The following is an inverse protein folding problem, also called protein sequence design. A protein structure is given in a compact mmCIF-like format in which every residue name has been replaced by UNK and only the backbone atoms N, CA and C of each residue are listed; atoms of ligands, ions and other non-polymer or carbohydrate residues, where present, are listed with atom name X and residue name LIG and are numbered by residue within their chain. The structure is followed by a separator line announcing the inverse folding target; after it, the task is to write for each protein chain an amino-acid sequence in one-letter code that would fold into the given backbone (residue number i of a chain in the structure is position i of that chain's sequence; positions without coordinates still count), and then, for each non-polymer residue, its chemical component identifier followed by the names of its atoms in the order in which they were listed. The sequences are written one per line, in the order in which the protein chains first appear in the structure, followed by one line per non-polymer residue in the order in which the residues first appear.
data_IF_050276512145
#
_entry.id   IF_050276512145
#
_cell.length_a   1.000
_cell.length_b   1.000
_cell.length_c   1.000
_cell.angle_alpha   90.00
_cell.angle_beta   90.00
_cell.angle_gamma   90.00
#
_symmetry.space_group_name_H-M   'P 1'
#
loop_
_entity.id
_entity.type
_entity.pdbx_description
1 polymer ?
#
# COMPACT_ATOMS: atom_id res chain seq x y z
N UNK A 1 -26.20 28.93 -39.82
CA UNK A 1 -25.52 28.00 -39.00
C UNK A 1 -25.34 26.54 -38.87
N UNK A 2 -23.83 26.46 -39.44
CA UNK A 2 -23.57 25.32 -39.50
C UNK A 2 -22.90 24.82 -38.14
N UNK A 3 -23.27 24.00 -37.74
CA UNK A 3 -22.74 23.40 -36.58
C UNK A 3 -21.06 22.86 -36.33
N UNK A 4 -19.93 24.09 -35.71
CA UNK A 4 -18.68 23.48 -35.17
C UNK A 4 -19.07 22.17 -34.15
N UNK A 5 -19.17 21.21 -34.70
CA UNK A 5 -19.09 20.02 -33.78
C UNK A 5 -17.45 19.87 -33.70
N UNK A 6 -17.07 20.74 -32.43
CA UNK A 6 -15.60 20.41 -32.16
C UNK A 6 -14.98 19.25 -31.89
N UNK A 7 -14.20 18.30 -32.97
CA UNK A 7 -13.74 17.14 -33.13
C UNK A 7 -13.58 16.83 -31.45
N UNK A 8 -13.78 16.00 -31.33
CA UNK A 8 -12.67 15.56 -29.47
C UNK A 8 -11.29 14.90 -30.08
N UNK A 9 -10.78 15.61 -29.49
CA UNK A 9 -9.13 14.85 -29.96
C UNK A 9 -9.32 13.12 -29.79
N UNK A 10 -8.36 12.91 -30.58
CA UNK A 10 -8.29 11.01 -31.34
C UNK A 10 -7.52 10.83 -29.98
N UNK A 11 -8.22 9.93 -29.29
CA UNK A 11 -7.63 9.48 -27.98
C UNK A 11 -5.86 8.78 -28.71
N UNK A 12 -5.11 9.25 -27.72
CA UNK A 12 -3.72 9.04 -27.79
C UNK A 12 -3.37 7.70 -28.02
N UNK A 13 -2.80 6.73 -28.66
CA UNK A 13 -3.00 5.38 -29.13
C UNK A 13 -1.83 5.31 -27.28
N UNK A 14 -3.15 4.02 -26.89
CA UNK A 14 -1.92 4.07 -25.74
C UNK A 14 -1.28 2.94 -26.30
N UNK A 15 0.18 3.35 -25.76
CA UNK A 15 1.75 2.58 -26.09
C UNK A 15 1.02 0.96 -25.85
N UNK A 16 1.40 -0.32 -26.20
CA UNK A 16 0.80 -1.31 -25.98
C UNK A 16 1.25 -1.65 -24.72
N UNK A 17 0.38 -2.29 -23.99
CA UNK A 17 -0.03 -2.23 -22.76
C UNK A 17 0.69 -2.99 -22.07
N UNK A 18 1.82 -2.83 -21.47
CA UNK A 18 2.57 -3.89 -20.56
C UNK A 18 2.10 -4.38 -19.97
N UNK A 19 1.91 -6.17 -20.72
CA UNK A 19 1.49 -7.02 -19.45
C UNK A 19 1.70 -7.70 -18.54
N UNK A 20 2.67 -6.58 -17.96
CA UNK A 20 2.78 -6.88 -16.48
C UNK A 20 2.47 -5.84 -15.29
N UNK A 21 2.15 -4.91 -16.05
CA UNK A 21 1.21 -3.86 -15.24
C UNK A 21 -0.06 -4.34 -14.43
N UNK A 22 -0.82 -5.25 -15.14
CA UNK A 22 -1.96 -5.57 -14.18
C UNK A 22 -1.52 -6.28 -12.81
N UNK A 23 -1.21 -7.05 -13.35
CA UNK A 23 -0.09 -7.87 -11.99
C UNK A 23 0.71 -6.89 -11.00
N UNK A 24 1.30 -6.52 -12.07
CA UNK A 24 2.37 -5.35 -10.24
C UNK A 24 1.06 -4.64 -9.95
N UNK A 25 0.21 -4.43 -10.46
CA UNK A 25 -1.09 -3.16 -10.05
C UNK A 25 -2.02 -4.26 -8.77
N UNK A 26 -2.12 -5.50 -9.06
CA UNK A 26 -2.62 -5.93 -8.05
C UNK A 26 -1.75 -6.61 -6.95
N UNK A 27 -0.61 -7.08 -7.49
CA UNK A 27 0.55 -7.40 -5.89
C UNK A 27 0.70 -6.11 -5.24
N UNK A 28 0.78 -4.94 -6.02
CA UNK A 28 0.75 -3.46 -5.16
C UNK A 28 -0.62 -3.55 -3.92
N UNK A 29 -1.45 -3.76 -4.45
CA UNK A 29 -3.49 -3.77 -3.63
C UNK A 29 -2.91 -4.96 -2.18
N UNK A 30 -2.05 -6.37 -3.09
CA UNK A 30 -2.31 -6.95 -2.23
C UNK A 30 -1.21 -6.29 -1.06
N UNK A 31 0.16 -6.22 -1.38
CA UNK A 31 0.93 -5.31 0.09
C UNK A 31 0.29 -3.88 0.39
N UNK A 32 -0.14 -3.48 -0.12
CA UNK A 32 -0.44 -1.95 0.36
C UNK A 32 -1.93 -2.66 1.82
N UNK A 33 -2.35 -3.42 1.59
CA UNK A 33 -3.44 -3.71 2.83
C UNK A 33 -2.16 -4.57 3.33
N UNK A 34 -1.48 -5.41 3.33
CA UNK A 34 -0.97 -6.66 3.89
C UNK A 34 0.10 -5.62 5.41
N UNK A 35 1.17 -5.24 4.60
CA UNK A 35 1.94 -3.79 5.35
C UNK A 35 0.86 -2.87 6.15
N UNK A 36 -0.11 -2.54 6.25
CA UNK A 36 -1.19 -2.23 7.09
C UNK A 36 -1.10 -2.78 7.94
N UNK A 37 -1.44 -4.18 7.82
CA UNK A 37 -2.08 -5.16 9.36
C UNK A 37 -0.69 -5.62 9.87
N UNK A 38 0.28 -5.64 9.67
CA UNK A 38 1.70 -6.33 9.74
C UNK A 38 1.23 -6.20 11.51
N UNK A 39 1.34 -5.18 11.88
CA UNK A 39 1.73 -4.39 13.36
C UNK A 39 0.08 -5.14 14.18
N UNK A 40 -1.14 -4.78 13.82
CA UNK A 40 -1.42 -5.30 14.77
C UNK A 40 -1.63 -6.63 14.80
N UNK A 41 -1.29 -7.41 13.97
CA UNK A 41 -1.03 -9.01 14.07
C UNK A 41 0.26 -8.94 15.38
N UNK A 42 1.36 -8.60 14.68
CA UNK A 42 2.99 -8.63 15.57
C UNK A 42 2.77 -7.85 16.62
N UNK A 43 2.15 -7.27 17.34
CA UNK A 43 2.41 -6.25 18.39
C UNK A 43 1.82 -7.20 19.61
N UNK A 44 1.09 -8.26 19.58
CA UNK A 44 0.97 -8.76 20.50
C UNK A 44 2.49 -9.93 20.70
N UNK A 45 3.14 -10.59 20.01
CA UNK A 45 4.32 -10.79 20.55
C UNK A 45 5.42 -9.72 20.86
N UNK A 46 5.24 -8.55 20.32
CA UNK A 46 6.17 -7.36 20.83
C UNK A 46 5.68 -7.06 22.64
N UNK A 47 4.66 -7.28 22.23
CA UNK A 47 4.02 -6.88 24.13
C UNK A 47 4.89 -7.87 25.25
N UNK A 48 4.92 -8.89 24.74
CA UNK A 48 5.57 -10.11 25.28
C UNK A 48 7.04 -9.92 25.94
N UNK A 49 7.90 -9.61 24.49
CA UNK A 49 8.97 -9.15 24.66
C UNK A 49 9.45 -8.15 25.61
N UNK A 50 8.80 -7.05 25.38
CA UNK A 50 8.91 -5.70 25.84
C UNK A 50 8.45 -5.99 27.50
N UNK A 51 7.40 -7.04 27.72
CA UNK A 51 6.68 -6.67 29.32
C UNK A 51 5.57 -5.65 29.01
N UNK A 52 5.00 -5.08 28.04
CA UNK A 52 4.02 -4.11 28.01
C UNK A 52 3.03 -4.63 27.09
N UNK A 53 1.34 -4.10 27.62
CA UNK A 53 -0.18 -4.76 27.37
C UNK A 53 -0.36 -4.15 26.37
N UNK A 54 -0.91 -4.64 25.48
CA UNK A 54 -1.40 -4.25 23.96
C UNK A 54 -2.27 -3.25 24.04
N UNK A 55 -2.81 -2.76 25.14
CA UNK A 55 -3.66 -1.70 24.77
C UNK A 55 -2.57 -0.48 25.25
N UNK A 56 -1.00 -0.44 25.45
CA UNK A 56 -0.30 0.80 25.33
C UNK A 56 0.49 0.54 23.98
N UNK A 57 0.50 -0.60 23.36
CA UNK A 57 1.41 -0.64 22.10
C UNK A 57 -0.04 -0.65 21.01
N UNK A 58 -0.89 -0.69 20.77
CA UNK A 58 -1.57 -0.57 19.49
C UNK A 58 -2.16 0.74 18.95
N UNK A 59 -2.50 1.64 19.98
CA UNK A 59 -2.18 3.19 19.70
C UNK A 59 -1.14 3.63 18.71
N UNK A 60 0.18 2.80 18.94
CA UNK A 60 1.08 3.18 17.88
C UNK A 60 1.28 3.08 16.59
N UNK A 61 -0.15 2.05 16.10
CA UNK A 61 -0.27 2.35 14.80
C UNK A 61 -1.15 3.08 14.49
N UNK A 62 -1.57 3.85 15.27
CA UNK A 62 -2.70 5.20 14.46
C UNK A 62 -2.17 5.94 13.96
N UNK A 63 -0.93 6.62 14.02
CA UNK A 63 0.16 7.16 12.81
C UNK A 63 0.14 6.70 11.74
N UNK A 64 -0.01 5.55 11.42
CA UNK A 64 -0.15 4.68 10.04
C UNK A 64 -1.58 5.01 9.57
N UNK A 65 -2.82 5.19 10.04
CA UNK A 65 -3.63 4.83 9.58
C UNK A 65 -4.05 6.38 9.15
N UNK A 66 -4.07 7.63 9.91
CA UNK A 66 -3.41 9.24 10.01
C UNK A 66 -3.09 9.38 8.49
N UNK A 67 -1.59 9.02 8.69
CA UNK A 67 -0.91 9.35 7.35
C UNK A 67 -1.70 8.22 5.92
N UNK A 68 -1.48 7.75 6.50
CA UNK A 68 -2.57 6.51 5.04
C UNK A 68 -3.38 7.53 4.13
N UNK A 69 -4.77 8.03 5.09
CA UNK A 69 -5.73 8.98 4.57
C UNK A 69 -4.94 10.35 4.61
N UNK A 70 -4.39 10.95 5.26
CA UNK A 70 -4.00 12.28 5.04
C UNK A 70 -2.83 12.38 3.42
N UNK A 71 -2.31 11.18 3.38
CA UNK A 71 -1.35 11.71 2.25
C UNK A 71 -1.75 11.02 0.75
N UNK A 72 -3.02 10.78 1.23
CA UNK A 72 -3.76 9.70 -0.47
C UNK A 72 -3.87 11.49 -1.53
N UNK A 73 -4.26 12.09 -0.57
CA UNK A 73 -4.90 13.46 -1.93
C UNK A 73 -3.07 13.96 -2.49
N UNK A 74 -2.05 14.62 -1.85
CA UNK A 74 -0.89 14.90 -2.09
C UNK A 74 -0.05 14.02 -3.14
N UNK A 75 -0.26 12.48 -2.92
CA UNK A 75 -0.16 11.18 -3.78
C UNK A 75 -0.31 11.09 -5.23
N UNK A 76 -2.14 11.47 -5.05
CA UNK A 76 -2.47 11.71 -6.51
C UNK A 76 -2.32 12.57 -7.07
N UNK A 77 -2.27 13.95 -6.57
CA UNK A 77 -1.74 15.38 -7.25
C UNK A 77 -0.01 15.45 -7.89
N UNK A 78 0.39 14.66 -6.75
CA UNK A 78 2.18 13.92 -7.52
C UNK A 78 2.24 13.19 -8.71
N UNK A 79 1.04 12.14 -8.95
CA UNK A 79 1.05 11.11 -9.63
C UNK A 79 0.54 11.92 -11.00
N UNK A 80 -0.43 12.68 -11.38
CA UNK A 80 -0.69 13.85 -12.09
C UNK A 80 0.19 14.75 -12.51
N UNK A 81 0.78 15.12 -11.93
CA UNK A 81 2.09 16.37 -12.14
C UNK A 81 2.93 15.84 -12.77
N UNK A 82 3.38 14.57 -12.04
CA UNK A 82 5.02 14.14 -12.54
C UNK A 82 4.74 12.82 -13.28
N UNK A 83 4.40 11.42 -12.73
CA UNK A 83 4.47 10.66 -13.21
C UNK A 83 3.33 9.59 -12.60
N UNK A 84 2.45 8.56 -12.85
CA UNK A 84 1.47 7.40 -12.17
C UNK A 84 2.91 6.55 -11.94
N UNK A 85 3.32 5.95 -13.08
CA UNK A 85 4.63 4.75 -13.12
C UNK A 85 5.84 5.36 -11.89
N UNK A 86 6.16 6.54 -12.13
CA UNK A 86 7.29 6.43 -10.67
C UNK A 86 6.87 7.02 -9.61
N UNK A 87 5.90 7.50 -9.48
CA UNK A 87 5.08 7.31 -8.14
C UNK A 87 4.58 6.13 -7.89
N UNK A 88 3.81 5.53 -8.71
CA UNK A 88 4.06 3.70 -7.86
C UNK A 88 5.27 3.12 -7.80
N UNK A 89 6.47 3.63 -8.35
CA UNK A 89 7.85 2.79 -7.80
C UNK A 89 8.18 3.65 -6.66
N UNK A 90 7.92 4.81 -6.06
CA UNK A 90 7.75 5.27 -4.66
C UNK A 90 7.35 4.50 -3.50
N UNK A 91 5.88 4.20 -4.29
CA UNK A 91 5.04 2.82 -3.22
C UNK A 91 5.64 2.01 -3.15
N UNK A 92 5.99 1.42 -3.84
CA UNK A 92 6.76 -0.44 -3.40
C UNK A 92 8.24 -0.16 -2.33
N UNK A 93 9.29 0.91 -2.91
CA UNK A 93 10.26 0.95 -2.24
C UNK A 93 10.00 1.49 -0.92
N UNK A 94 9.19 2.53 -1.27
CA UNK A 94 8.55 3.74 0.12
C UNK A 94 8.10 2.37 1.34
N UNK A 95 7.19 1.76 1.04
CA UNK A 95 6.62 0.30 2.09
C UNK A 95 7.47 -0.61 2.80
N UNK A 96 8.30 -1.15 1.76
CA UNK A 96 9.45 -1.73 2.16
C UNK A 96 10.72 -1.56 3.18
N UNK A 97 10.77 -0.10 2.17
CA UNK A 97 12.21 0.07 3.10
C UNK A 97 11.51 0.93 4.95
N UNK A 98 10.24 1.35 4.81
CA UNK A 98 10.17 2.01 5.91
C UNK A 98 9.66 0.47 7.16
N UNK A 99 9.00 -0.25 6.08
CA UNK A 99 8.47 -1.86 6.94
C UNK A 99 10.32 -2.73 7.50
N UNK A 100 10.38 -2.35 6.86
CA UNK A 100 12.32 -3.31 6.95
C UNK A 100 12.81 -2.33 8.33
N UNK A 101 13.11 -0.60 8.40
CA UNK A 101 13.59 -0.35 8.77
C UNK A 101 13.08 -0.43 10.59
N UNK A 102 11.50 -0.70 10.33
CA UNK A 102 10.97 -0.70 11.43
C UNK A 102 10.83 -1.94 12.19
N UNK A 103 11.32 -3.08 11.79
CA UNK A 103 11.69 -4.10 11.97
C UNK A 103 12.91 -3.81 13.12
N UNK A 104 14.20 -3.16 12.98
CA UNK A 104 14.71 -2.70 14.02
C UNK A 104 14.58 -2.06 14.87
N UNK A 105 13.17 -1.92 15.29
CA UNK A 105 12.94 -0.93 16.38
C UNK A 105 13.20 -1.20 17.76
N UNK A 106 13.55 -0.36 19.02
CA UNK A 106 14.32 -0.77 20.05
C UNK A 106 13.39 0.13 21.08
N UNK A 107 12.06 0.64 20.37
CA UNK A 107 11.28 1.98 21.40
C UNK A 107 10.11 1.85 20.80
N UNK A 108 8.97 2.30 21.44
CA UNK A 108 7.70 2.63 21.14
C UNK A 108 7.98 3.76 19.71
N UNK A 109 8.74 4.67 20.03
CA UNK A 109 9.58 5.85 19.53
C UNK A 109 9.34 5.22 17.66
N UNK A 110 10.04 4.55 18.02
CA UNK A 110 10.58 4.03 16.58
C UNK A 110 9.67 3.28 15.70
N UNK A 111 8.64 2.45 16.73
CA UNK A 111 7.53 1.78 16.20
C UNK A 111 6.87 2.72 15.56
N UNK A 112 6.19 3.61 16.19
CA UNK A 112 5.02 4.58 15.68
C UNK A 112 5.85 5.68 14.63
N UNK A 113 6.89 5.71 14.35
CA UNK A 113 7.48 6.81 13.26
C UNK A 113 7.76 5.95 12.33
N UNK A 114 8.40 4.71 12.23
CA UNK A 114 8.62 4.04 11.19
C UNK A 114 6.95 3.66 10.20
N UNK A 115 5.58 2.98 11.26
CA UNK A 115 4.72 3.31 10.57
C UNK A 115 4.14 3.83 10.45
N UNK A 116 4.18 5.18 10.92
CA UNK A 116 3.53 6.56 10.17
C UNK A 116 3.95 6.56 8.44
N UNK A 117 5.44 6.56 8.44
CA UNK A 117 6.14 6.61 7.72
C UNK A 117 5.76 5.50 6.25
N UNK A 118 5.88 4.16 6.89
CA UNK A 118 4.97 3.34 6.08
C UNK A 118 3.78 3.03 5.64
N UNK A 119 2.55 4.00 6.57
CA UNK A 119 1.04 4.57 5.79
C UNK A 119 1.43 5.49 5.26
N UNK A 120 2.44 6.83 5.01
CA UNK A 120 2.38 7.90 4.19
C UNK A 120 2.70 7.24 2.85
N UNK A 121 3.99 5.76 2.67
CA UNK A 121 4.14 5.70 1.32
C UNK A 121 2.96 4.76 0.98
N UNK A 122 2.01 3.93 1.70
CA UNK A 122 1.16 3.03 1.44
C UNK A 122 -0.57 3.94 0.73
N UNK A 123 -0.21 4.83 1.52
CA UNK A 123 -1.65 6.12 0.65
C UNK A 123 -1.51 6.35 -0.71
N UNK A 124 -0.41 5.87 -1.60
CA UNK A 124 0.23 6.07 -2.94
C UNK A 124 -0.85 5.15 -3.14
N UNK A 125 -1.19 3.77 -3.38
CA UNK A 125 -1.23 3.09 -4.17
C UNK A 125 -2.97 3.51 -4.65
N UNK A 126 -3.66 3.61 -3.94
CA UNK A 126 -5.45 3.88 -3.95
C UNK A 126 -5.47 4.90 -5.21
N UNK A 127 -4.80 6.21 -4.83
CA UNK A 127 -5.24 7.39 -5.75
C UNK A 127 -4.63 7.00 -7.19
N UNK A 128 -3.30 6.12 -7.15
CA UNK A 128 -2.13 6.07 -7.98
C UNK A 128 -2.14 4.70 -9.09
N UNK A 129 -2.09 3.88 -8.35
CA UNK A 129 -3.02 2.67 -8.99
C UNK A 129 -3.82 2.38 -9.97
N UNK A 130 -5.63 2.59 -8.52
CA UNK A 130 -6.88 2.87 -9.20
C UNK A 130 -6.64 3.59 -10.91
N UNK A 131 -6.53 4.48 -10.69
CA UNK A 131 -6.27 5.55 -11.84
C UNK A 131 -5.21 4.96 -13.26
N UNK A 132 -4.66 4.45 -13.06
CA UNK A 132 -4.04 3.11 -13.97
C UNK A 132 -4.76 1.75 -14.03
N UNK A 133 -5.30 1.40 -13.38
CA UNK A 133 -6.01 0.46 -13.84
C UNK A 133 -7.15 0.53 -14.67
N UNK A 134 -8.22 1.66 -14.43
CA UNK A 134 -9.54 2.61 -15.45
C UNK A 134 -8.71 3.11 -16.46
N UNK A 135 -7.60 3.24 -17.02
CA UNK A 135 -6.76 3.89 -18.10
C UNK A 135 -7.41 3.27 -19.15
N UNK A 136 -8.09 1.80 -19.01
CA UNK A 136 -8.39 0.82 -20.18
C UNK A 136 -9.69 0.48 -20.26
N UNK A 137 -10.82 1.61 -20.90
CA UNK A 137 -12.28 1.29 -20.31
C UNK A 137 -12.61 -0.04 -21.04
N UNK A 138 -12.20 -0.92 -21.80
CA UNK A 138 -13.11 -1.78 -22.24
C UNK A 138 -13.30 -3.21 -21.29
N UNK A 139 -12.57 -3.11 -20.21
CA UNK A 139 -12.57 -4.17 -19.69
C UNK A 139 -12.83 -3.77 -17.81
N UNK A 140 -12.74 -2.36 -17.32
CA UNK A 140 -12.39 -1.61 -16.43
C UNK A 140 -12.86 -2.43 -15.37
N UNK A 141 -14.67 -3.66 -15.09
CA UNK A 141 -15.19 -3.63 -14.24
C UNK A 141 -14.41 -4.99 -13.78
N UNK A 142 -13.90 -6.02 -14.71
CA UNK A 142 -12.99 -7.17 -14.78
C UNK A 142 -11.98 -6.40 -14.12
N UNK A 143 -11.02 -5.69 -14.31
CA UNK A 143 -10.01 -5.68 -13.68
C UNK A 143 -9.69 -5.24 -12.74
N UNK A 144 -10.92 -3.97 -12.26
CA UNK A 144 -11.01 -3.60 -10.83
C UNK A 144 -11.62 -4.35 -9.92
N UNK A 145 -12.74 -5.70 -10.50
CA UNK A 145 -13.09 -7.09 -9.67
C UNK A 145 -12.19 -7.41 -9.59
N UNK A 146 -10.70 -8.15 -10.21
CA UNK A 146 -9.42 -8.74 -10.33
C UNK A 146 -8.78 -8.13 -8.49
N UNK A 147 -8.79 -6.81 -9.33
CA UNK A 147 -7.15 -5.76 -8.36
C UNK A 147 -8.38 -6.10 -6.62
N UNK A 148 -9.47 -5.57 -6.74
CA UNK A 148 -10.23 -5.80 -4.88
C UNK A 148 -10.28 -6.95 -4.67
N UNK A 149 -9.92 -8.40 -5.59
CA UNK A 149 -9.84 -9.61 -5.13
C UNK A 149 -8.34 -9.76 -4.33
N UNK A 150 -7.02 -8.81 -5.17
CA UNK A 150 -6.12 -8.61 -4.67
C UNK A 150 -5.57 -8.41 -3.63
N UNK A 151 -6.77 -7.10 -3.22
CA UNK A 151 -6.51 -6.19 -2.31
C UNK A 151 -7.50 -7.02 -0.72
N UNK A 152 -8.07 -7.48 -1.19
CA UNK A 152 -8.87 -8.13 0.15
C UNK A 152 -8.09 -9.55 0.38
N UNK A 153 -7.42 -9.84 -0.37
CA UNK A 153 -6.02 -11.36 -0.19
C UNK A 153 -5.32 -10.50 0.58
N UNK A 154 -4.74 -9.93 0.43
CA UNK A 154 -4.00 -8.63 1.35
C UNK A 154 -4.64 -8.74 3.08
N UNK A 155 -5.14 -8.49 2.73
CA UNK A 155 -6.38 -8.48 4.32
C UNK A 155 -6.44 -9.79 4.89
N UNK A 156 -7.04 -10.77 4.35
CA UNK A 156 -6.94 -11.66 4.44
C UNK A 156 -5.78 -12.91 5.29
N UNK A 157 -4.61 -12.36 4.08
CA UNK A 157 -3.44 -13.21 4.56
C UNK A 157 -2.61 -12.52 5.77
N UNK A 158 -2.82 -10.98 5.66
CA UNK A 158 -2.29 -10.23 6.92
C UNK A 158 -1.35 -11.25 7.47
N UNK A 159 -2.88 -11.74 9.12
CA UNK A 159 -2.88 -12.13 10.08
C UNK A 159 -2.03 -13.78 10.12
N UNK A 160 -2.83 -14.44 8.81
CA UNK A 160 -1.95 -15.96 8.60
C UNK A 160 -0.02 -15.65 8.88
N UNK A 161 -0.23 -14.86 7.36
CA UNK A 161 1.47 -14.75 7.50
C UNK A 161 2.29 -13.86 8.22
N UNK A 162 1.58 -12.77 8.82
CA UNK A 162 2.17 -12.55 10.44
C UNK A 162 2.34 -13.27 11.05
N UNK A 163 1.40 -13.89 11.37
CA UNK A 163 1.20 -14.77 12.83
C UNK A 163 2.39 -16.32 12.51
N UNK A 164 1.96 -16.49 11.21
CA UNK A 164 3.90 -17.83 11.06
C UNK A 164 4.64 -17.75 10.99
N UNK A 165 5.39 -15.71 10.45
CA UNK A 165 6.56 -14.97 10.55
C UNK A 165 6.77 -15.29 12.12
N UNK A 166 5.85 -14.41 12.93
CA UNK A 166 6.19 -14.26 14.09
C UNK A 166 6.50 -15.67 15.15
N UNK A 167 5.27 -16.87 15.18
CA UNK A 167 5.81 -17.94 15.63
C UNK A 167 7.17 -18.59 14.96
N UNK A 168 8.00 -18.69 13.83
CA UNK A 168 8.82 -19.24 13.56
C UNK A 168 10.03 -18.49 13.94
N UNK A 169 10.09 -16.79 13.75
CA UNK A 169 11.32 -16.40 13.88
C UNK A 169 10.73 -14.73 14.83
N UNK A 170 10.03 -14.81 15.15
CA UNK A 170 9.79 -13.76 16.28
C UNK A 170 9.01 -12.76 15.34
N UNK A 171 8.68 -11.25 16.37
CA UNK A 171 8.02 -10.02 15.30
C UNK A 171 8.70 -9.56 14.69
N UNK A 172 9.80 -9.31 14.69
CA UNK A 172 10.85 -9.06 13.66
C UNK A 172 10.67 -9.58 12.68
N UNK A 173 10.53 -10.61 12.59
CA UNK A 173 11.04 -11.38 10.66
C UNK A 173 9.32 -11.06 10.00
N UNK A 174 8.44 -10.44 11.06
CA UNK A 174 6.89 -9.91 10.44
C UNK A 174 7.15 -8.26 9.69
N UNK A 175 8.34 -7.79 9.96
CA UNK A 175 8.65 -6.40 9.71
C UNK A 175 10.06 -6.58 8.18
N UNK A 176 10.47 -7.76 8.35
CA UNK A 176 12.02 -8.21 6.96
C UNK A 176 11.20 -8.66 6.59
N UNK A 177 10.56 -9.50 6.36
CA UNK A 177 10.24 -10.66 4.82
C UNK A 177 9.00 -10.20 4.15
N UNK A 178 8.30 -9.41 4.25
CA UNK A 178 7.15 -8.67 3.38
C UNK A 178 7.79 -7.41 2.24
#
# INVERSE_FOLDING_TARGET
LRDTVSAIPAAVPVASANRWLVPFLNLGHLLDHLVMLVFPTAVVALGREWGRPYSELLPLALGSFIAFGAFAIPAGWLADHWSRYRTLVIFYFGIGTSLFLTGFAQSSWHIAVGLTITGAFAAIYHPVGIAMLVASPEKMGRTLGWNGLWGNLGLAAAALFTGALVDFAGWRAAFFVP
#
